data_IF_584848759627
#
_entry.id   IF_584848759627
#
_cell.length_a   1.000
_cell.length_b   1.000
_cell.length_c   1.000
_cell.angle_alpha   90.00
_cell.angle_beta   90.00
_cell.angle_gamma   90.00
#
_symmetry.space_group_name_H-M   'P 1'
#
loop_
_entity.id
_entity.type
_entity.pdbx_description
1 polymer ?
#
# COMPACT_ATOMS: atom_id res chain seq x y z
N UNK A 1 -6.23 18.00 14.63
CA UNK A 1 -5.56 18.20 12.94
C UNK A 1 -6.12 16.44 12.49
N UNK A 2 -5.98 16.65 11.35
CA UNK A 2 -6.76 15.25 10.69
C UNK A 2 -5.54 13.72 11.00
N UNK A 3 -6.58 12.70 11.22
CA UNK A 3 -5.91 11.90 11.36
C UNK A 3 -6.54 10.47 10.48
N UNK A 4 -4.77 10.61 9.38
CA UNK A 4 -5.25 10.04 8.13
C UNK A 4 -4.85 8.53 7.95
N UNK A 5 -5.70 7.54 7.47
CA UNK A 5 -5.55 5.98 7.42
C UNK A 5 -5.11 6.27 6.10
N UNK A 6 -3.91 5.40 5.18
CA UNK A 6 -3.42 5.33 4.02
C UNK A 6 -3.08 4.09 4.15
N UNK A 7 -3.21 3.87 2.63
CA UNK A 7 -2.83 2.58 2.40
C UNK A 7 -2.62 2.68 0.71
N UNK A 8 -1.98 1.55 0.20
CA UNK A 8 -1.79 1.65 -1.18
C UNK A 8 -1.65 0.19 -1.83
N UNK A 9 -2.51 0.24 -3.60
CA UNK A 9 -2.10 -0.46 -4.82
C UNK A 9 -1.08 -0.70 -5.33
N UNK A 10 -0.44 -1.67 -5.27
CA UNK A 10 0.35 -1.78 -6.31
C UNK A 10 0.63 -2.75 -8.14
N UNK A 11 0.75 -2.41 -8.73
CA UNK A 11 0.95 -3.68 -10.17
C UNK A 11 2.55 -3.90 -10.85
N UNK A 12 3.09 -4.66 -10.79
CA UNK A 12 4.09 -5.25 -11.24
C UNK A 12 4.79 -4.91 -12.43
N UNK A 13 5.08 -4.45 -12.90
CA UNK A 13 5.90 -4.36 -14.53
C UNK A 13 5.86 -5.69 -15.43
N UNK A 14 5.04 -5.53 -16.52
CA UNK A 14 5.31 -6.83 -17.38
C UNK A 14 7.12 -7.04 -17.60
N UNK A 15 7.29 -8.38 -17.47
CA UNK A 15 8.53 -8.63 -17.37
C UNK A 15 8.81 -8.45 -18.94
N UNK A 16 8.27 -8.89 -19.70
CA UNK A 16 8.76 -9.45 -21.04
C UNK A 16 8.53 -8.08 -21.59
N UNK A 17 8.72 -6.70 -20.88
CA UNK A 17 8.82 -5.27 -21.67
C UNK A 17 9.83 -4.63 -20.73
N UNK A 18 10.83 -4.88 -19.82
CA UNK A 18 11.59 -4.47 -18.99
C UNK A 18 13.13 -4.94 -19.81
N UNK A 19 13.93 -3.98 -20.22
CA UNK A 19 15.33 -3.68 -20.78
C UNK A 19 15.80 -4.99 -20.38
N UNK A 20 16.81 -5.63 -21.30
CA UNK A 20 17.43 -6.85 -21.23
C UNK A 20 18.27 -6.87 -20.54
N UNK A 21 19.23 -5.43 -19.72
CA UNK A 21 19.55 -5.71 -18.50
C UNK A 21 19.10 -6.28 -17.13
N UNK A 22 17.83 -5.41 -17.06
CA UNK A 22 17.23 -6.00 -15.75
C UNK A 22 16.54 -7.03 -16.13
N UNK A 23 16.06 -7.90 -17.13
CA UNK A 23 16.14 -9.43 -17.46
C UNK A 23 16.72 -10.22 -17.21
N UNK A 24 18.37 -10.08 -17.53
CA UNK A 24 18.99 -10.51 -17.63
C UNK A 24 19.62 -10.61 -15.69
N UNK A 25 19.73 -9.51 -15.12
CA UNK A 25 19.92 -9.51 -13.19
C UNK A 25 18.60 -10.75 -12.62
N UNK A 26 17.75 -10.53 -12.94
CA UNK A 26 16.45 -11.31 -12.59
C UNK A 26 17.09 -13.05 -12.68
N UNK A 27 17.33 -13.82 -14.72
CA UNK A 27 17.65 -14.87 -14.72
C UNK A 27 19.09 -14.87 -13.50
N UNK A 28 19.81 -14.49 -13.75
CA UNK A 28 21.32 -14.39 -13.03
C UNK A 28 20.37 -14.58 -11.03
N UNK A 29 19.95 -13.65 -10.78
CA UNK A 29 19.21 -14.09 -9.44
C UNK A 29 18.51 -15.55 -9.22
N UNK A 30 17.91 -15.98 -10.15
CA UNK A 30 17.47 -17.21 -10.14
C UNK A 30 17.97 -18.29 -10.64
N UNK A 31 19.17 -18.62 -11.38
CA UNK A 31 20.45 -18.81 -11.73
C UNK A 31 21.25 -19.64 -10.27
N UNK A 32 21.35 -18.48 -9.57
CA UNK A 32 21.82 -18.62 -8.28
C UNK A 32 21.26 -19.42 -7.22
N UNK A 33 19.91 -19.15 -7.31
CA UNK A 33 19.16 -20.59 -6.24
C UNK A 33 18.71 -21.61 -6.91
N UNK A 34 19.45 -22.07 -8.03
CA UNK A 34 18.90 -23.71 -9.26
C UNK A 34 19.51 -24.34 -9.76
N UNK A 35 19.56 -25.92 -9.72
CA UNK A 35 20.57 -26.22 -9.82
C UNK A 35 20.32 -27.55 -11.37
N UNK A 36 18.89 -27.09 -11.49
CA UNK A 36 18.42 -27.48 -12.78
C UNK A 36 17.65 -26.45 -13.79
N UNK A 37 17.22 -27.07 -14.40
CA UNK A 37 16.59 -25.84 -15.66
C UNK A 37 15.28 -25.99 -14.82
N UNK A 38 14.47 -27.00 -14.88
CA UNK A 38 13.24 -26.39 -14.08
C UNK A 38 12.91 -25.88 -12.81
N UNK A 39 13.99 -26.08 -12.16
CA UNK A 39 14.23 -24.93 -10.63
C UNK A 39 14.19 -23.67 -10.85
N UNK A 40 15.24 -23.31 -12.13
CA UNK A 40 15.46 -22.26 -12.88
C UNK A 40 14.09 -21.21 -13.19
N UNK A 41 13.38 -22.15 -13.84
CA UNK A 41 12.21 -21.79 -14.25
C UNK A 41 11.31 -21.29 -13.34
N UNK A 42 11.11 -22.31 -12.17
CA UNK A 42 10.18 -21.62 -11.01
C UNK A 42 11.17 -20.97 -10.05
N UNK A 43 12.19 -20.54 -10.03
CA UNK A 43 12.53 -19.60 -9.52
C UNK A 43 12.52 -17.85 -10.14
N UNK A 44 12.51 -18.14 -11.14
CA UNK A 44 12.37 -16.97 -12.46
C UNK A 44 10.96 -16.68 -12.43
N UNK A 45 9.76 -17.55 -12.29
CA UNK A 45 8.75 -17.26 -12.39
C UNK A 45 8.29 -16.72 -10.78
N UNK A 46 8.83 -17.22 -9.75
CA UNK A 46 8.61 -16.95 -8.28
C UNK A 46 9.11 -15.64 -8.36
N UNK A 47 10.09 -14.69 -8.78
CA UNK A 47 10.74 -13.63 -8.80
C UNK A 47 10.26 -12.64 -9.68
N UNK A 48 9.68 -12.72 -11.18
CA UNK A 48 8.44 -12.18 -11.36
C UNK A 48 7.32 -11.85 -10.96
N UNK A 49 6.63 -13.33 -9.88
CA UNK A 49 5.64 -12.43 -8.98
C UNK A 49 6.09 -11.87 -7.89
N UNK A 50 7.18 -11.48 -7.35
CA UNK A 50 7.53 -10.79 -6.56
C UNK A 50 8.29 -8.96 -6.99
N UNK A 51 7.96 -8.90 -7.74
CA UNK A 51 8.19 -7.76 -9.08
C UNK A 51 6.94 -6.46 -8.68
N UNK A 52 6.08 -6.96 -8.21
CA UNK A 52 4.93 -6.35 -7.46
C UNK A 52 5.29 -5.68 -6.03
N UNK A 53 6.27 -6.34 -5.18
CA UNK A 53 7.08 -5.64 -4.10
C UNK A 53 7.64 -4.47 -4.26
N UNK A 54 8.39 -4.21 -5.27
CA UNK A 54 9.27 -3.24 -5.10
C UNK A 54 8.90 -2.54 -6.07
N UNK A 55 8.98 -0.58 -5.51
CA UNK A 55 9.04 0.57 -6.33
C UNK A 55 9.54 1.05 -7.66
N UNK A 56 11.13 -0.04 -7.72
CA UNK A 56 11.24 0.33 -9.15
C UNK A 56 11.30 -0.64 -10.06
N UNK A 57 10.06 -1.81 -9.86
CA UNK A 57 9.16 -2.68 -10.80
C UNK A 57 8.35 -2.82 -10.35
N UNK A 58 7.21 -1.73 -9.89
CA UNK A 58 5.95 -1.64 -9.74
C UNK A 58 5.38 -0.54 -10.04
N UNK A 59 4.27 -0.17 -10.36
CA UNK A 59 3.77 0.98 -10.56
C UNK A 59 2.37 1.22 -9.17
N UNK A 60 2.54 2.62 -8.75
CA UNK A 60 1.35 2.28 -7.36
C UNK A 60 0.03 2.49 -8.05
N UNK A 61 -1.12 1.77 -8.31
CA UNK A 61 -2.41 1.87 -8.80
C UNK A 61 -3.43 2.63 -8.33
N UNK A 62 -3.23 2.16 -7.11
CA UNK A 62 -4.48 3.15 -6.33
C UNK A 62 -3.78 3.65 -5.00
N UNK A 63 -4.29 4.23 -4.48
CA UNK A 63 -3.90 5.14 -3.30
C UNK A 63 -5.19 5.72 -2.47
N UNK A 64 -5.64 5.11 -1.30
CA UNK A 64 -6.51 5.28 -0.43
C UNK A 64 -6.23 6.60 0.80
N UNK A 65 -7.03 7.11 0.90
CA UNK A 65 -6.75 8.56 2.03
C UNK A 65 -8.28 8.16 3.29
N UNK A 66 -8.41 7.97 4.55
CA UNK A 66 -9.40 8.19 5.05
C UNK A 66 -9.29 8.60 6.44
N UNK A 67 -10.30 10.12 6.80
CA UNK A 67 -9.90 10.43 7.94
C UNK A 67 -10.52 10.20 9.26
N UNK A 68 -9.82 9.45 10.07
CA UNK A 68 -10.40 8.51 11.25
C UNK A 68 -11.59 8.95 11.87
N UNK A 69 -11.63 10.55 11.88
CA UNK A 69 -12.50 11.34 12.62
C UNK A 69 -13.63 11.38 11.78
N UNK A 70 -14.14 11.92 10.93
CA UNK A 70 -15.46 12.52 9.83
C UNK A 70 -15.72 11.10 9.03
N UNK A 71 -14.82 10.21 8.82
CA UNK A 71 -15.00 8.70 7.90
C UNK A 71 -15.34 9.15 6.66
N UNK A 72 -14.34 10.34 6.22
CA UNK A 72 -14.22 10.56 4.98
C UNK A 72 -13.46 10.49 4.00
N UNK A 73 -13.14 10.12 2.63
CA UNK A 73 -11.99 9.86 2.10
C UNK A 73 -12.38 9.74 1.24
N UNK A 74 -10.99 9.49 0.70
CA UNK A 74 -10.94 9.13 -1.34
C UNK A 74 -10.38 8.17 -1.62
N UNK A 75 -10.36 7.44 -2.69
CA UNK A 75 -9.37 6.48 -3.66
C UNK A 75 -8.97 7.31 -4.44
N UNK A 76 -7.32 7.82 -4.76
CA UNK A 76 -6.84 7.93 -6.14
C UNK A 76 -6.65 6.37 -6.80
N UNK A 77 -6.59 6.19 -7.91
CA UNK A 77 -6.79 5.56 -8.45
C UNK A 77 -6.12 5.78 -10.18
N UNK A 78 -5.53 4.79 -11.08
CA UNK A 78 -5.08 5.10 -12.15
C UNK A 78 -6.27 4.39 -13.76
N UNK A 79 -6.19 5.45 -13.86
CA UNK A 79 -7.50 5.35 -15.22
C UNK A 79 -7.31 6.46 -16.26
N UNK A 80 -6.56 6.13 -17.13
CA UNK A 80 -6.57 7.41 -17.91
C UNK A 80 -7.48 7.16 -18.87
N UNK A 81 -8.17 6.57 -19.43
CA UNK A 81 -9.45 6.42 -19.94
C UNK A 81 -10.84 7.15 -19.50
N UNK A 82 -10.94 7.45 -18.59
CA UNK A 82 -11.82 7.71 -17.80
C UNK A 82 -11.85 8.76 -16.86
N UNK A 83 -12.58 9.64 -16.48
CA UNK A 83 -12.34 10.79 -15.42
C UNK A 83 -13.53 11.20 -14.34
N UNK A 84 -15.21 10.06 -14.66
CA UNK A 84 -15.90 10.11 -13.91
C UNK A 84 -15.29 9.65 -12.37
N UNK A 85 -15.99 10.50 -11.62
CA UNK A 85 -15.72 10.54 -10.08
C UNK A 85 -16.70 9.90 -9.34
N UNK A 86 -16.40 9.11 -8.72
CA UNK A 86 -17.48 8.15 -8.08
C UNK A 86 -17.72 8.82 -6.03
N UNK A 87 -19.04 8.67 -5.44
CA UNK A 87 -18.77 8.60 -4.53
C UNK A 87 -19.64 7.44 -3.74
N UNK A 88 -19.32 6.17 -2.68
CA UNK A 88 -20.27 5.24 -2.20
C UNK A 88 -19.48 5.36 -0.68
N UNK A 89 -20.43 5.17 0.10
CA UNK A 89 -19.69 5.38 1.87
C UNK A 89 -19.17 6.08 2.19
N UNK A 90 -19.16 8.03 1.50
CA UNK A 90 -18.08 8.63 2.06
C UNK A 90 -16.62 8.71 2.06
N UNK A 91 -16.63 7.85 0.86
CA UNK A 91 -15.31 7.57 0.15
C UNK A 91 -15.32 7.91 -1.70
N UNK A 92 -14.65 8.70 -1.73
CA UNK A 92 -14.79 9.53 -3.42
C UNK A 92 -14.11 8.92 -4.11
N UNK A 93 -14.07 8.25 -5.36
CA UNK A 93 -13.20 7.72 -5.93
C UNK A 93 -12.72 8.60 -7.40
N UNK A 94 -11.18 8.52 -7.48
CA UNK A 94 -10.73 9.76 -8.43
C UNK A 94 -10.26 8.90 -9.41
N UNK A 95 -10.69 8.61 -10.83
CA UNK A 95 -9.63 8.18 -12.05
C UNK A 95 -8.27 9.36 -12.11
N UNK A 96 -6.94 8.78 -11.86
CA UNK A 96 -6.21 10.07 -12.12
C UNK A 96 -4.77 9.07 -13.18
N UNK A 97 -3.90 9.76 -13.30
CA UNK A 97 -2.63 9.09 -13.48
C UNK A 97 -1.78 8.88 -12.01
N UNK A 98 -0.83 7.89 -12.34
CA UNK A 98 0.22 7.54 -11.37
C UNK A 98 0.69 8.97 -10.51
N UNK A 99 1.23 10.34 -11.37
CA UNK A 99 1.70 11.01 -11.21
C UNK A 99 0.80 11.86 -10.26
N UNK A 100 -0.31 12.31 -11.00
CA UNK A 100 -1.68 13.07 -10.28
C UNK A 100 -2.22 12.37 -8.74
N UNK A 101 -2.16 10.83 -8.14
CA UNK A 101 -2.18 10.39 -6.78
C UNK A 101 -1.18 10.45 -6.35
N UNK A 102 -0.04 10.74 -6.73
CA UNK A 102 1.15 10.90 -5.69
C UNK A 102 0.83 12.58 -5.10
N UNK A 103 0.61 13.65 -6.48
CA UNK A 103 0.41 14.74 -5.94
C UNK A 103 -0.67 14.77 -5.05
N UNK A 104 -1.79 14.55 -5.05
CA UNK A 104 -2.82 14.45 -4.37
C UNK A 104 -2.93 13.65 -2.99
N UNK A 105 -2.35 12.40 -3.11
CA UNK A 105 -1.66 12.02 -1.47
C UNK A 105 -0.86 13.07 -1.33
N UNK A 106 0.45 13.92 -1.43
CA UNK A 106 1.16 14.56 -0.87
C UNK A 106 0.21 15.93 -0.34
N UNK A 107 -0.47 16.40 -1.52
CA UNK A 107 -1.16 17.57 -0.82
C UNK A 107 -2.04 17.32 0.34
N UNK A 108 -2.58 16.39 0.54
CA UNK A 108 -3.68 15.65 1.59
C UNK A 108 -2.93 15.64 3.00
N UNK A 109 -1.58 15.29 2.88
CA UNK A 109 -0.45 15.02 3.94
C UNK A 109 -0.30 16.30 4.57
N UNK A 110 -0.06 17.54 3.59
CA UNK A 110 0.24 18.56 4.07
C UNK A 110 -0.53 19.00 5.22
N UNK A 111 -2.31 18.66 5.24
CA UNK A 111 -3.05 19.13 6.16
C UNK A 111 -2.95 18.37 7.48
N UNK A 112 -2.23 16.79 7.47
CA UNK A 112 -2.21 16.19 8.78
C UNK A 112 -0.67 15.91 9.21
N UNK A 113 -0.86 15.49 11.08
CA UNK A 113 0.18 15.23 11.58
C UNK A 113 0.44 13.92 11.99
N UNK A 114 -0.60 12.84 12.04
CA UNK A 114 -0.96 11.70 11.97
C UNK A 114 -1.32 10.98 10.92
N UNK A 115 -0.62 9.89 10.42
CA UNK A 115 -0.62 8.89 9.65
C UNK A 115 -0.73 7.61 10.16
N UNK A 116 -1.96 6.89 9.85
CA UNK A 116 -2.03 5.35 10.00
C UNK A 116 -1.89 4.38 8.95
N UNK A 117 -1.58 3.31 9.02
CA UNK A 117 -1.50 2.50 7.88
C UNK A 117 -1.86 1.00 8.89
N UNK A 118 -1.36 -0.26 7.71
CA UNK A 118 -0.98 -1.77 8.29
C UNK A 118 0.83 -2.18 7.26
N UNK A 119 1.53 -2.37 8.05
CA UNK A 119 2.63 -2.81 7.26
C UNK A 119 2.89 -1.40 6.13
N UNK A 120 2.71 -0.19 6.63
CA UNK A 120 3.38 0.95 5.64
C UNK A 120 4.40 1.38 5.76
N UNK A 121 5.18 0.93 6.75
CA UNK A 121 6.40 1.54 6.98
C UNK A 121 7.49 0.45 6.17
N UNK A 122 6.89 -0.78 6.32
CA UNK A 122 7.58 -1.97 5.29
C UNK A 122 6.78 -1.88 3.69
N UNK A 123 6.09 -1.19 3.67
CA UNK A 123 5.61 -1.46 2.44
C UNK A 123 5.42 0.06 1.74
N UNK A 124 3.99 0.70 1.99
CA UNK A 124 2.95 1.71 1.45
C UNK A 124 4.21 3.35 1.31
N UNK A 125 4.77 3.62 2.51
CA UNK A 125 5.72 4.49 2.81
C UNK A 125 6.40 4.76 1.82
N UNK A 126 7.78 3.90 1.53
CA UNK A 126 8.68 3.78 0.88
C UNK A 126 8.33 3.51 -0.72
N UNK A 127 7.46 2.83 -1.12
CA UNK A 127 6.71 3.43 -2.61
C UNK A 127 6.62 4.91 -2.38
N UNK A 128 5.50 5.15 -1.66
CA UNK A 128 5.02 6.43 -1.99
C UNK A 128 6.21 7.77 -2.40
N UNK A 129 7.42 7.29 -1.31
CA UNK A 129 8.84 8.16 -1.17
C UNK A 129 9.28 8.00 -2.65
N UNK A 130 9.49 6.66 -2.95
CA UNK A 130 10.40 6.50 -4.27
C UNK A 130 9.92 6.62 -5.72
N UNK A 131 8.42 6.02 -5.89
CA UNK A 131 7.67 6.65 -6.94
C UNK A 131 7.25 8.10 -7.16
N UNK A 132 7.12 9.05 -6.23
CA UNK A 132 7.35 10.29 -6.25
C UNK A 132 8.35 10.63 -6.67
N UNK A 133 10.05 10.05 -6.04
CA UNK A 133 11.16 10.59 -7.13
C UNK A 133 11.19 10.34 -8.53
N UNK A 134 10.42 8.52 -8.72
CA UNK A 134 10.23 8.91 -9.92
C UNK A 134 9.55 9.70 -10.97
N UNK A 135 8.39 9.98 -10.46
CA UNK A 135 7.84 11.45 -11.32
C UNK A 135 8.14 13.03 -10.60
N UNK A 136 9.55 12.68 -10.31
CA UNK A 136 10.07 14.04 -9.97
C UNK A 136 8.89 15.02 -8.80
N UNK A 137 8.25 14.71 -8.08
CA UNK A 137 7.49 14.98 -7.03
C UNK A 137 8.30 14.54 -5.55
N UNK A 138 8.55 16.13 -5.03
CA UNK A 138 8.71 16.01 -3.49
C UNK A 138 7.69 15.57 -2.73
N UNK A 139 8.05 14.84 -1.86
CA UNK A 139 7.00 14.50 -0.59
C UNK A 139 6.70 15.81 0.34
N UNK A 140 6.15 15.56 0.83
CA UNK A 140 5.68 16.81 1.92
C UNK A 140 6.30 16.67 3.50
N UNK A 141 5.61 15.01 3.75
CA UNK A 141 6.06 14.90 4.96
C UNK A 141 7.01 13.37 5.00
N UNK A 142 7.77 13.64 6.05
CA UNK A 142 8.95 12.45 5.98
C UNK A 142 8.18 11.25 7.05
N UNK A 143 7.06 10.18 6.42
CA UNK A 143 6.32 9.04 6.82
C UNK A 143 7.33 7.89 7.46
N UNK A 144 8.83 7.93 7.41
CA UNK A 144 10.28 7.20 7.57
C UNK A 144 10.61 7.42 8.49
N UNK A 145 10.72 8.79 9.32
CA UNK A 145 11.59 9.86 10.12
C UNK A 145 12.78 9.00 10.84
N UNK A 146 11.51 8.26 12.16
CA UNK A 146 11.99 7.22 13.11
C UNK A 146 10.57 6.41 13.05
N UNK A 147 11.39 4.96 13.44
CA UNK A 147 10.36 3.75 13.66
C UNK A 147 9.75 3.65 15.31
N UNK A 148 10.41 4.56 16.31
CA UNK A 148 9.54 4.47 17.62
C UNK A 148 8.57 5.67 17.33
N UNK A 149 7.23 5.54 17.92
CA UNK A 149 6.34 6.41 18.07
C UNK A 149 6.55 7.82 19.08
N UNK A 150 7.38 7.94 20.00
CA UNK A 150 7.98 9.03 20.93
C UNK A 150 9.17 9.78 20.64
N UNK A 151 10.01 8.93 19.57
CA UNK A 151 10.91 9.60 18.66
C UNK A 151 10.84 10.04 17.08
N UNK A 152 9.34 9.94 17.18
CA UNK A 152 8.98 10.37 15.75
C UNK A 152 8.57 12.11 15.45
N UNK A 153 8.96 13.00 14.44
CA UNK A 153 8.55 14.73 14.45
C UNK A 153 6.56 14.59 14.78
N UNK A 154 6.57 15.56 15.54
CA UNK A 154 5.16 16.26 15.35
C UNK A 154 4.16 16.13 14.31
N UNK A 155 4.96 16.60 13.37
CA UNK A 155 4.55 17.05 11.86
C UNK A 155 4.01 15.19 11.52
N UNK A 156 4.62 14.63 11.45
CA UNK A 156 4.60 13.54 10.65
C UNK A 156 4.26 11.87 11.42
N UNK A 157 3.66 12.10 12.03
CA UNK A 157 3.71 10.78 13.20
C UNK A 157 2.96 9.87 12.41
N UNK A 158 3.66 8.56 12.44
CA UNK A 158 3.75 7.44 11.41
C UNK A 158 3.80 6.11 12.28
N UNK A 159 1.78 5.52 12.33
CA UNK A 159 1.41 4.65 13.42
C UNK A 159 1.44 3.55 12.32
N UNK A 160 2.37 2.39 12.62
CA UNK A 160 2.27 1.72 11.72
C UNK A 160 1.33 0.34 12.44
N UNK A 161 0.59 -0.19 12.51
CA UNK A 161 -0.21 -0.81 12.95
C UNK A 161 -0.24 -2.28 13.26
N UNK A 162 0.97 -2.76 12.25
CA UNK A 162 1.15 -4.06 11.83
C UNK A 162 2.85 -3.90 13.14
N UNK A 163 3.22 -3.15 13.06
CA UNK A 163 4.48 -2.83 14.07
C UNK A 163 3.75 -2.49 15.84
N UNK A 164 2.97 -1.66 15.74
CA UNK A 164 2.36 -1.85 16.88
C UNK A 164 1.77 -3.07 17.63
N UNK A 165 1.31 -3.82 16.77
CA UNK A 165 0.51 -4.81 16.95
C UNK A 165 1.52 -6.29 17.01
N UNK A 166 2.64 -5.88 16.40
CA UNK A 166 3.89 -6.87 17.13
C UNK A 166 4.82 -6.30 18.52
N UNK A 167 4.56 -5.17 18.53
CA UNK A 167 5.31 -4.51 20.31
C UNK A 167 6.54 -4.77 19.37
N UNK A 168 6.38 -4.19 18.35
CA UNK A 168 8.19 -3.70 17.49
C UNK A 168 8.84 -5.38 17.74
N UNK A 169 8.30 -5.82 17.20
CA UNK A 169 8.90 -7.39 17.26
C UNK A 169 9.30 -8.37 18.62
N UNK A 170 8.34 -7.98 19.96
CA UNK A 170 8.22 -8.42 21.16
C UNK A 170 7.69 -10.10 20.65
N UNK A 171 6.66 -10.23 20.03
CA UNK A 171 6.36 -10.99 19.36
C UNK A 171 6.57 -12.05 18.23
N UNK A 172 6.65 -13.23 18.24
CA UNK A 172 7.05 -13.47 16.89
C UNK A 172 6.26 -13.65 16.18
N UNK A 173 6.88 -13.73 14.53
CA UNK A 173 6.03 -13.23 13.34
C UNK A 173 5.96 -11.95 12.73
N UNK A 174 5.21 -11.70 11.73
CA UNK A 174 4.42 -10.83 10.96
C UNK A 174 2.80 -10.85 11.25
N UNK A 175 2.51 -10.00 12.05
CA UNK A 175 0.94 -9.88 12.09
C UNK A 175 0.57 -9.47 10.75
N UNK A 176 -0.55 -10.44 10.37
CA UNK A 176 -1.23 -10.06 8.94
C UNK A 176 -2.91 -9.34 9.58
N UNK A 177 -3.40 -8.29 8.86
CA UNK A 177 -4.30 -7.25 9.01
C UNK A 177 -5.63 -8.19 8.67
N UNK A 178 -5.57 -9.36 7.75
CA UNK A 178 -7.11 -10.43 8.09
C UNK A 178 -7.32 -11.05 9.39
N UNK A 179 -5.93 -11.48 9.77
CA UNK A 179 -6.05 -12.26 11.73
C UNK A 179 -6.70 -11.12 12.35
N UNK A 180 -5.50 -9.85 12.35
CA UNK A 180 -6.33 -9.15 13.63
C UNK A 180 -7.55 -8.70 13.28
N UNK A 181 -7.88 -8.28 12.29
CA UNK A 181 -9.51 -8.16 11.99
C UNK A 181 -10.41 -9.27 12.62
N UNK A 182 -10.15 -10.58 12.17
CA UNK A 182 -10.95 -11.52 13.08
C UNK A 182 -10.79 -11.60 13.97
N UNK A 183 -9.62 -11.69 15.39
CA UNK A 183 -9.41 -11.50 16.55
C UNK A 183 -10.12 -10.51 17.58
N UNK A 184 -10.56 -9.23 16.72
CA UNK A 184 -10.71 -8.41 17.22
C UNK A 184 -12.49 -7.72 16.79
N UNK A 185 -12.89 -8.99 16.27
CA UNK A 185 -14.23 -8.35 15.54
C UNK A 185 -14.49 -7.87 14.37
N UNK A 186 -13.88 -7.24 13.65
CA UNK A 186 -14.11 -6.15 12.74
C UNK A 186 -14.12 -7.18 11.27
N UNK A 187 -15.01 -6.60 10.65
CA UNK A 187 -15.18 -6.95 8.79
C UNK A 187 -13.65 -7.00 8.57
N UNK A 188 -13.46 -8.14 8.24
CA UNK A 188 -12.37 -8.18 7.35
C UNK A 188 -12.36 -7.84 5.73
N UNK A 189 -11.44 -6.87 4.61
CA UNK A 189 -12.03 -6.68 3.33
C UNK A 189 -11.20 -7.79 2.60
N UNK A 190 -11.34 -8.93 2.89
CA UNK A 190 -11.23 -10.38 2.65
C UNK A 190 -12.23 -10.84 2.06
N UNK A 191 -13.34 -10.67 2.79
CA UNK A 191 -15.10 -11.19 2.61
C UNK A 191 -15.15 -11.05 0.74
N UNK A 192 -15.19 -10.23 0.41
CA UNK A 192 -15.73 -9.76 -0.45
C UNK A 192 -14.55 -10.13 -1.96
N UNK A 193 -13.65 -10.74 -1.83
CA UNK A 193 -13.27 -11.61 -3.18
C UNK A 193 -11.98 -11.00 -3.74
N UNK A 194 -11.71 -9.75 -3.87
CA UNK A 194 -10.36 -9.36 -4.21
C UNK A 194 -9.32 -9.66 -3.61
N UNK A 195 -8.43 -10.11 -3.39
CA UNK A 195 -6.94 -10.02 -2.85
C UNK A 195 -5.82 -9.28 -3.66
N UNK A 196 -4.76 -8.56 -2.79
CA UNK A 196 -3.70 -7.97 -3.22
C UNK A 196 -2.93 -8.86 -4.33
N UNK A 197 -3.16 -10.31 -4.58
CA UNK A 197 -2.28 -10.52 -5.28
C UNK A 197 -2.95 -11.01 -6.67
N UNK A 198 -4.42 -10.64 -6.13
CA UNK A 198 -5.19 -10.16 -7.67
C UNK A 198 -4.82 -8.41 -8.57
N UNK A 199 -4.01 -7.81 -8.02
CA UNK A 199 -3.84 -6.39 -8.34
C UNK A 199 -3.35 -6.33 -9.78
N UNK A 200 -3.00 -6.91 -9.98
CA UNK A 200 -1.52 -6.63 -11.12
C UNK A 200 -2.69 -7.57 -12.09
N UNK A 201 -3.21 -8.74 -12.11
CA UNK A 201 -4.39 -9.12 -13.06
C UNK A 201 -5.55 -7.98 -13.16
N UNK A 202 -5.85 -7.07 -12.48
CA UNK A 202 -7.28 -6.78 -12.30
C UNK A 202 -6.88 -5.45 -13.04
N UNK A 203 -6.08 -4.95 -12.80
CA UNK A 203 -4.83 -3.56 -13.61
C UNK A 203 -4.53 -3.91 -15.01
N UNK A 204 -4.35 -5.27 -15.63
CA UNK A 204 -3.90 -6.31 -16.83
C UNK A 204 -5.43 -6.00 -17.12
N UNK A 205 -6.16 -6.16 -16.82
CA UNK A 205 -8.04 -6.35 -17.26
C UNK A 205 -8.16 -5.35 -17.71
N UNK A 206 -8.21 -4.27 -16.91
CA UNK A 206 -9.00 -2.68 -16.86
C UNK A 206 -9.91 -2.58 -16.01
N UNK A 207 -10.06 -3.33 -14.90
CA UNK A 207 -10.71 -3.80 -13.77
C UNK A 207 -10.60 -2.13 -12.37
N UNK A 208 -9.92 -0.72 -13.04
CA UNK A 208 -9.48 -0.14 -12.10
C UNK A 208 -10.41 0.35 -11.06
N UNK A 209 -11.67 0.63 -10.84
CA UNK A 209 -12.63 0.66 -9.97
C UNK A 209 -12.76 -0.32 -8.63
N UNK A 210 -12.61 -1.38 -9.15
CA UNK A 210 -12.02 -2.58 -8.39
C UNK A 210 -11.42 -2.49 -7.13
N UNK A 211 -10.57 -2.41 -8.20
CA UNK A 211 -9.22 -2.22 -7.23
C UNK A 211 -8.70 -1.16 -6.33
N UNK A 212 -9.68 -0.04 -6.62
CA UNK A 212 -10.40 1.10 -5.67
C UNK A 212 -10.92 0.79 -4.69
N UNK A 213 -12.30 0.14 -5.12
CA UNK A 213 -13.20 -0.63 -4.45
C UNK A 213 -12.37 -1.20 -3.32
N UNK A 214 -11.49 -2.24 -3.47
CA UNK A 214 -11.02 -3.21 -2.30
C UNK A 214 -9.84 -2.38 -1.73
N UNK A 215 -8.94 -1.20 -1.72
CA UNK A 215 -8.53 -0.71 -1.63
C UNK A 215 -8.92 0.49 -0.24
N UNK A 216 -10.17 0.92 -0.57
CA UNK A 216 -11.31 1.77 0.04
C UNK A 216 -11.56 0.63 1.17
N UNK A 217 -12.11 -1.09 1.45
CA UNK A 217 -12.05 -1.88 2.03
C UNK A 217 -10.94 -1.84 3.30
N UNK A 218 -9.82 -2.00 2.95
CA UNK A 218 -8.66 -1.94 3.15
C UNK A 218 -8.33 -0.82 4.67
N UNK A 219 -8.78 0.50 3.95
CA UNK A 219 -9.00 1.52 4.65
C UNK A 219 -9.40 1.47 6.14
N UNK A 220 -11.28 0.97 5.58
CA UNK A 220 -12.16 0.78 7.01
C UNK A 220 -11.88 -0.16 7.96
N UNK A 221 -11.06 -1.11 7.43
CA UNK A 221 -10.60 -2.10 8.49
C UNK A 221 -9.44 -1.23 8.81
N UNK A 222 -9.01 -1.12 8.51
CA UNK A 222 -7.53 -0.19 9.15
C UNK A 222 -8.00 0.82 9.92
N UNK A 223 -8.87 1.90 9.72
CA UNK A 223 -9.85 2.53 10.59
C UNK A 223 -10.33 1.80 11.79
N UNK A 224 -10.71 1.12 11.99
CA UNK A 224 -11.38 0.26 12.66
C UNK A 224 -10.47 -0.68 13.98
N UNK A 225 -9.62 -1.09 13.06
CA UNK A 225 -8.22 -1.79 14.40
C UNK A 225 -7.76 -0.45 15.04
N UNK A 226 -7.26 0.60 14.03
CA UNK A 226 -6.35 1.56 14.83
C UNK A 226 -7.56 1.95 16.25
N UNK A 227 -9.12 1.79 16.10
CA UNK A 227 -9.87 2.57 16.84
C UNK A 227 -9.47 1.67 18.22
N UNK A 228 -9.99 0.46 17.97
CA UNK A 228 -8.95 -0.69 18.82
C UNK A 228 -7.61 -0.55 19.51
N UNK A 229 -6.79 -0.58 18.31
CA UNK A 229 -5.31 -0.35 19.47
C UNK A 229 -5.31 1.32 20.40
N UNK A 230 -5.94 2.31 19.88
CA UNK A 230 -6.05 3.19 20.80
C UNK A 230 -6.98 3.29 21.65
N UNK A 231 -7.56 2.28 22.05
CA UNK A 231 -8.50 2.05 23.09
C UNK A 231 -8.16 1.78 24.33
N UNK A 232 -7.35 0.00 23.64
CA UNK A 232 -7.25 -0.97 24.69
C UNK A 232 -5.66 -1.11 24.50
N UNK A 233 -4.62 -0.50 24.08
CA UNK A 233 -3.69 -1.04 23.51
C UNK A 233 -2.63 0.31 23.77
N UNK A 234 -2.39 1.23 23.65
CA UNK A 234 -2.00 2.62 23.43
C UNK A 234 -1.95 3.10 24.84
N UNK A 235 -0.79 3.75 25.36
CA UNK A 235 -0.47 4.31 26.68
C UNK A 235 0.19 6.05 26.63
#
# INVERSE_FOLDING_TARGET
MPKIVFDIETAGEDFEKMDQTTQNLFRKKAEAKSNSPEELERELAKIKEETVFSPLTAQIVAVGVLDVESEKGAVYYQNLKDTEEKEENGIKFKPLSEEEILENFWRVAESADTFISFNGRGFDAPFLMLRSAVHRIRPSKNLLANRYLNAQPTNAKHIDLMEQLNFYGATWGKVNLHMACRAFGIKSPKADGVNGDDVTRLFGEGKYLEIAQYNSRDLSSTAELYRVWKEYIAF
#
